data_IF_131590201085
#
_entry.id   IF_131590201085
#
_cell.length_a   1.000
_cell.length_b   1.000
_cell.length_c   1.000
_cell.angle_alpha   90.00
_cell.angle_beta   90.00
_cell.angle_gamma   90.00
#
_symmetry.space_group_name_H-M   'P 1'
#
loop_
_entity.id
_entity.type
_entity.pdbx_description
1 polymer ?
#
# COMPACT_ATOMS: atom_id res chain seq x y z
N UNK A 1 5.40 -6.38 12.88
CA UNK A 1 3.49 -5.54 12.82
C UNK A 1 3.82 -4.21 11.80
N UNK A 2 3.15 -4.17 10.52
CA UNK A 2 2.51 -2.53 10.42
C UNK A 2 1.00 -2.25 10.93
N UNK A 3 1.28 -0.69 10.60
CA UNK A 3 -0.14 -0.21 10.96
C UNK A 3 -0.33 0.25 9.97
N UNK A 4 -1.83 0.32 9.32
CA UNK A 4 -2.43 1.59 8.23
C UNK A 4 -3.57 2.53 8.98
N UNK A 5 -2.90 3.82 9.40
CA UNK A 5 -3.79 4.64 9.93
C UNK A 5 -4.50 5.43 8.87
N UNK A 6 -5.48 5.80 9.02
CA UNK A 6 -6.65 6.92 8.40
C UNK A 6 -7.22 7.97 9.74
N UNK A 7 -7.55 9.17 9.54
CA UNK A 7 -8.42 9.71 9.62
C UNK A 7 -9.71 9.84 9.45
N UNK A 8 -10.07 8.87 8.42
CA UNK A 8 -11.64 9.14 7.58
C UNK A 8 -11.99 7.52 7.48
N UNK A 9 -11.11 6.63 7.03
CA UNK A 9 -11.54 5.53 6.59
C UNK A 9 -11.37 4.38 8.12
N UNK A 10 -11.94 3.46 8.22
CA UNK A 10 -11.78 2.73 9.40
C UNK A 10 -11.17 1.22 9.23
N UNK A 11 -12.02 0.97 7.51
CA UNK A 11 -11.40 -0.34 7.18
C UNK A 11 -10.75 -0.10 5.48
N UNK A 12 -9.44 -1.15 5.37
CA UNK A 12 -9.15 -1.06 3.97
C UNK A 12 -10.30 -1.11 2.93
N UNK A 13 -11.45 -2.11 3.25
CA UNK A 13 -12.83 -2.13 1.95
C UNK A 13 -13.30 -1.20 1.90
N UNK A 14 -13.41 0.01 3.12
CA UNK A 14 -14.10 1.29 2.82
C UNK A 14 -13.39 2.09 1.86
N UNK A 15 -12.15 2.09 1.15
CA UNK A 15 -11.58 2.86 0.99
C UNK A 15 -12.15 2.81 -0.89
N UNK A 16 -12.34 4.47 -1.03
CA UNK A 16 -12.96 5.30 -2.24
C UNK A 16 -12.16 4.57 -3.90
N UNK A 17 -12.23 4.57 -4.81
CA UNK A 17 -11.98 4.43 -5.98
C UNK A 17 -10.32 5.74 -5.87
N UNK A 18 -9.53 5.37 -5.96
CA UNK A 18 -8.83 6.71 -6.32
C UNK A 18 -8.27 6.98 -5.13
N UNK A 19 -8.46 6.15 -4.25
CA UNK A 19 -7.93 6.77 -2.58
C UNK A 19 -6.40 6.44 -3.04
N UNK A 20 -5.70 8.09 -2.08
CA UNK A 20 -4.40 8.39 -1.92
C UNK A 20 -3.74 7.39 -1.40
N UNK A 21 -2.70 6.29 -0.97
CA UNK A 21 -2.43 5.56 0.21
C UNK A 21 -0.84 6.45 -0.11
N UNK A 22 -0.27 6.96 1.27
CA UNK A 22 1.26 7.64 0.98
C UNK A 22 2.04 6.62 2.22
N UNK A 23 3.22 6.01 1.38
CA UNK A 23 3.82 5.00 2.00
C UNK A 23 5.27 5.70 2.09
N UNK A 24 6.41 5.20 2.99
CA UNK A 24 7.59 5.32 3.06
C UNK A 24 8.43 4.70 1.25
N UNK A 25 9.25 5.65 1.11
CA UNK A 25 10.55 5.02 -0.20
C UNK A 25 11.05 3.66 0.86
N UNK A 26 11.13 3.04 1.46
CA UNK A 26 11.44 1.86 1.60
C UNK A 26 10.89 0.87 0.99
N UNK A 27 11.34 0.13 0.39
CA UNK A 27 11.24 -1.51 -0.19
C UNK A 27 10.68 -2.18 0.56
N UNK A 28 11.23 -2.62 1.61
CA UNK A 28 10.92 -3.69 2.67
C UNK A 28 9.36 -3.12 3.35
N UNK A 29 9.07 -2.25 3.28
CA UNK A 29 7.91 -1.52 3.80
C UNK A 29 6.92 -1.71 3.06
N UNK A 30 6.91 -1.02 1.15
CA UNK A 30 6.06 -1.77 -0.01
C UNK A 30 5.91 -3.26 -0.09
N UNK A 31 6.49 -3.76 0.32
CA UNK A 31 6.44 -5.34 0.02
C UNK A 31 5.45 -5.55 1.33
N UNK A 32 5.34 -5.38 2.52
CA UNK A 32 4.62 -5.28 3.98
C UNK A 32 3.10 -4.60 3.31
N UNK A 33 3.25 -3.55 2.44
CA UNK A 33 1.56 -2.74 1.99
C UNK A 33 1.32 -3.64 1.11
N UNK A 34 1.78 -4.03 0.25
CA UNK A 34 1.26 -4.36 -1.05
C UNK A 34 0.44 -5.67 -0.76
N UNK A 35 1.38 -6.66 0.00
CA UNK A 35 0.94 -8.02 0.84
C UNK A 35 -0.27 -8.25 1.42
N UNK A 36 -0.57 -7.01 2.40
CA UNK A 36 -1.76 -6.64 3.13
C UNK A 36 -2.97 -6.30 1.83
N UNK A 37 -2.23 -5.46 1.41
CA UNK A 37 -3.84 -4.61 0.14
C UNK A 37 -4.12 -6.11 -0.89
N UNK A 38 -3.19 -7.17 -1.11
CA UNK A 38 -3.72 -7.75 -1.79
C UNK A 38 -4.36 -8.88 -1.20
N UNK A 39 -4.09 -9.57 0.23
CA UNK A 39 -4.63 -9.86 1.09
C UNK A 39 -5.80 -9.90 1.67
N UNK A 40 -6.30 -8.56 1.25
CA UNK A 40 -7.65 -7.80 1.51
C UNK A 40 -8.44 -7.60 0.25
N UNK A 41 -7.92 -8.54 -1.10
CA UNK A 41 -8.42 -8.79 -2.22
C UNK A 41 -8.12 -7.21 -2.46
N UNK A 42 -7.64 -6.15 -2.49
CA UNK A 42 -8.25 -4.50 -3.37
C UNK A 42 -6.86 -4.56 -4.09
N UNK A 43 -5.89 -5.06 -4.81
CA UNK A 43 -5.06 -5.49 -5.66
C UNK A 43 -4.49 -6.71 -5.77
N UNK A 44 -3.38 -6.91 -6.61
CA UNK A 44 -3.26 -8.16 -7.03
C UNK A 44 -1.52 -8.20 -7.46
N UNK A 45 -1.04 -9.00 -6.88
CA UNK A 45 0.62 -9.07 -7.20
C UNK A 45 0.67 -9.82 -8.28
N UNK A 46 1.80 -9.54 -8.78
CA UNK A 46 2.65 -10.15 -9.94
C UNK A 46 2.53 -12.15 -9.31
N UNK A 47 2.59 -13.39 -9.42
CA UNK A 47 2.80 -14.38 -9.51
C UNK A 47 4.29 -14.68 -9.31
N UNK A 48 4.57 -15.70 -8.27
CA UNK A 48 5.69 -16.24 -8.43
C UNK A 48 6.82 -15.00 -7.95
N UNK A 49 6.60 -14.35 -7.53
CA UNK A 49 7.39 -12.81 -6.82
C UNK A 49 7.50 -13.31 -5.14
N UNK A 50 8.60 -12.37 -4.84
CA UNK A 50 9.25 -12.36 -3.18
C UNK A 50 8.54 -11.09 -3.03
N UNK A 51 7.09 -11.08 -2.58
CA UNK A 51 6.44 -10.94 -1.36
C UNK A 51 6.94 -9.69 -0.71
N UNK A 52 7.88 -9.90 -0.20
CA UNK A 52 8.70 -8.90 1.01
C UNK A 52 9.64 -8.11 0.12
N UNK A 53 10.15 -8.47 -1.21
CA UNK A 53 10.45 -7.29 -1.76
C UNK A 53 9.67 -6.83 -3.23
N UNK A 54 8.57 -6.84 -2.74
CA UNK A 54 7.27 -6.49 -4.14
C UNK A 54 7.43 -4.87 -3.66
N UNK A 55 7.65 -4.16 -5.40
CA UNK A 55 7.08 -2.72 -5.72
C UNK A 55 6.01 -2.50 -6.19
N UNK A 56 5.61 -1.13 -6.36
CA UNK A 56 3.92 -0.82 -6.83
C UNK A 56 4.39 -1.32 -8.54
N UNK A 57 5.18 -1.58 -9.18
CA UNK A 57 5.46 -1.89 -10.66
C UNK A 57 5.04 -3.45 -10.75
N UNK A 58 5.09 -4.26 -9.49
CA UNK A 58 4.98 -5.92 -9.11
C UNK A 58 2.92 -5.70 -9.52
N UNK A 59 2.26 -4.88 -9.27
CA UNK A 59 0.61 -4.51 -9.38
C UNK A 59 0.42 -4.92 -10.69
N UNK A 60 -0.12 -6.20 -10.90
CA UNK A 60 -0.92 -6.19 -12.35
C UNK A 60 -2.46 -6.12 -12.16
N UNK A 61 -3.56 -6.57 -10.75
CA UNK A 61 -4.34 -5.81 -10.95
C UNK A 61 -4.37 -4.52 -9.46
N UNK A 62 -5.69 -3.88 -10.26
CA UNK A 62 -6.15 -2.45 -9.12
C UNK A 62 -7.23 -2.27 -9.78
N UNK A 63 -8.40 -2.67 -9.14
CA UNK A 63 -9.81 -2.38 -9.58
C UNK A 63 -10.12 -1.04 -9.23
N UNK A 64 -9.86 -0.79 -8.01
CA UNK A 64 -10.17 0.34 -6.74
C UNK A 64 -9.31 1.61 -7.99
N UNK A 65 -8.48 1.45 -8.41
CA UNK A 65 -7.38 2.43 -9.10
C UNK A 65 -6.70 3.19 -7.75
N UNK A 66 -5.87 2.27 -6.93
CA UNK A 66 -5.47 3.10 -5.72
C UNK A 66 -4.08 3.78 -6.16
N UNK A 67 -4.08 4.94 -5.38
CA UNK A 67 -2.53 5.33 -5.96
C UNK A 67 -1.73 5.46 -4.99
N UNK A 68 -0.24 5.59 -5.47
CA UNK A 68 0.72 4.64 -3.92
C UNK A 68 1.62 6.37 -3.67
N UNK A 69 1.79 6.88 -3.30
CA UNK A 69 2.54 8.42 -2.88
C UNK A 69 3.98 7.32 -2.01
N UNK A 70 5.35 7.08 -2.76
CA UNK A 70 6.11 6.56 -1.90
C UNK A 70 7.14 7.50 -1.52
N UNK A 71 7.06 8.82 -1.80
CA UNK A 71 8.04 9.80 -1.75
C UNK A 71 9.04 10.18 -0.45
N UNK A 72 8.49 9.76 0.42
CA UNK A 72 8.77 10.35 2.14
C UNK A 72 9.61 9.26 2.46
N UNK A 73 10.64 9.69 3.58
CA UNK A 73 11.06 8.88 4.10
C UNK A 73 10.44 8.79 5.78
N UNK A 74 10.35 7.24 6.09
CA UNK A 74 9.85 6.60 7.00
C UNK A 74 9.53 7.59 8.25
N UNK A 75 10.33 8.61 8.61
CA UNK A 75 10.26 8.91 9.76
C UNK A 75 9.42 10.22 9.61
N UNK A 76 9.35 10.47 8.12
CA UNK A 76 7.78 11.67 8.28
C UNK A 76 6.30 11.31 8.47
N UNK A 77 6.01 9.90 7.74
CA UNK A 77 5.21 9.48 8.17
C UNK A 77 3.96 10.06 8.64
N UNK A 78 4.58 9.87 10.14
CA UNK A 78 3.64 10.15 11.40
C UNK A 78 3.37 11.62 11.41
N UNK A 79 3.71 12.27 10.69
CA UNK A 79 3.52 14.00 10.47
C UNK A 79 3.00 14.30 9.61
N UNK A 80 2.70 13.08 8.32
CA UNK A 80 1.65 14.00 6.98
C UNK A 80 0.26 12.91 7.10
N UNK A 81 0.30 12.12 8.49
CA UNK A 81 -1.08 11.78 8.60
C UNK A 81 -1.77 12.60 9.90
#
# INVERSE_FOLDING_TARGET
>A
PIGIYSKKYKKLSELPKGAHLIMSNSVADHGRLLSLLEKEGLIKLKDGIDKTKAEIKDVVDNPKKLKFDANYEPKLLPQIF
#
